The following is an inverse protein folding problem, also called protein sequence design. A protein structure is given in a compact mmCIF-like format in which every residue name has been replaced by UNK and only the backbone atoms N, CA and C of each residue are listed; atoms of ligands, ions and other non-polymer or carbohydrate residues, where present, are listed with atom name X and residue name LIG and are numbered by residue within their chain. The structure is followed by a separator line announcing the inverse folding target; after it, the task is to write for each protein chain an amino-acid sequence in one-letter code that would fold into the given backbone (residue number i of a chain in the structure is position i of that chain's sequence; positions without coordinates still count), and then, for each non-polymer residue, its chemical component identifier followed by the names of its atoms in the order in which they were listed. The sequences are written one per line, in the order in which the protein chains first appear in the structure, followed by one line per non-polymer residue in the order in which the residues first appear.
data_IF_990428256675
#
_entry.id   IF_990428256675
#
_cell.length_a   1.000
_cell.length_b   1.000
_cell.length_c   1.000
_cell.angle_alpha   90.00
_cell.angle_beta   90.00
_cell.angle_gamma   90.00
#
_symmetry.space_group_name_H-M   'P 1'
#
loop_
_entity.id
_entity.type
_entity.pdbx_description
1 polymer ?
#
# COMPACT_ATOMS: atom_id res chain seq x y z
N UNK A 1 -4.03 0.08 4.80
CA UNK A 1 -3.75 1.49 3.61
C UNK A 1 -2.83 0.70 2.82
N UNK A 2 -2.70 1.18 0.92
CA UNK A 2 -1.88 0.76 -0.14
C UNK A 2 -0.70 2.03 0.00
N UNK A 3 0.19 2.12 -0.14
CA UNK A 3 1.27 3.13 -0.37
C UNK A 3 1.86 2.64 -1.75
N UNK A 4 1.90 3.76 -2.39
CA UNK A 4 2.49 3.73 -3.70
C UNK A 4 4.50 3.18 -3.85
N UNK A 5 5.06 2.68 -4.80
CA UNK A 5 6.27 2.28 -4.15
C UNK A 5 7.22 3.26 -4.79
N UNK A 6 6.60 4.37 -5.28
CA UNK A 6 7.74 5.17 -5.86
C UNK A 6 7.41 6.44 -5.15
N UNK A 7 6.14 7.32 -4.89
CA UNK A 7 5.72 8.25 -4.19
C UNK A 7 5.76 7.98 -2.56
N UNK A 8 5.68 7.04 -2.12
CA UNK A 8 5.36 6.49 -0.76
C UNK A 8 4.28 6.70 -0.28
N UNK A 9 3.16 7.59 -0.94
CA UNK A 9 2.27 8.24 -0.74
C UNK A 9 1.41 7.25 -0.43
N UNK A 10 0.40 7.30 0.78
CA UNK A 10 -0.66 6.31 0.83
C UNK A 10 -2.31 6.95 0.00
N UNK A 11 -2.40 6.07 -0.69
CA UNK A 11 -3.31 6.09 -1.64
C UNK A 11 -4.76 5.98 -1.24
N UNK A 12 -5.33 7.26 -1.46
CA UNK A 12 -7.01 7.60 -0.47
C UNK A 12 -7.92 7.17 -1.53
N UNK A 13 -7.53 6.52 -3.06
CA UNK A 13 -8.48 5.99 -3.85
C UNK A 13 -9.16 4.96 -3.60
N UNK A 14 -10.42 4.60 -3.80
CA UNK A 14 -11.07 3.66 -4.07
C UNK A 14 -10.51 2.66 -4.64
N UNK A 15 -10.16 1.45 -4.10
CA UNK A 15 -9.32 0.02 -4.84
C UNK A 15 -10.40 -0.54 -5.76
N UNK A 16 -11.85 -0.36 -5.54
CA UNK A 16 -12.67 -1.15 -6.31
C UNK A 16 -12.90 -1.00 -7.81
N UNK A 17 -12.23 -0.08 -8.06
CA UNK A 17 -12.16 0.58 -9.89
C UNK A 17 -11.02 0.11 -10.22
N UNK A 18 -11.50 -0.85 -11.46
CA UNK A 18 -10.11 -1.07 -11.94
C UNK A 18 -9.85 -0.36 -12.54
N UNK A 19 -8.00 0.25 -12.74
CA UNK A 19 -7.58 1.06 -12.58
C UNK A 19 -6.26 1.89 -11.84
N UNK A 20 -6.08 1.40 -10.91
CA UNK A 20 -5.26 2.56 -9.38
C UNK A 20 -4.10 2.64 -9.96
N UNK A 21 -3.81 4.11 -10.11
CA UNK A 21 -2.64 4.84 -10.73
C UNK A 21 -2.44 5.94 -9.39
N UNK A 22 -1.56 5.94 -8.90
CA UNK A 22 -0.35 7.01 -7.96
C UNK A 22 -0.63 8.20 -8.88
N UNK A 23 -1.88 9.63 -7.88
CA UNK A 23 -1.90 10.41 -8.52
C UNK A 23 -1.12 11.36 -9.06
N UNK A 24 0.18 11.15 -8.13
CA UNK A 24 1.50 12.01 -7.93
C UNK A 24 2.46 11.74 -8.59
N UNK A 25 2.60 10.53 -9.40
CA UNK A 25 3.77 10.08 -9.77
C UNK A 25 3.05 8.79 -11.49
N UNK A 26 2.35 8.81 -11.18
CA UNK A 26 1.57 7.68 -12.41
C UNK A 26 1.88 6.03 -12.55
N UNK A 27 2.62 5.92 -10.98
CA UNK A 27 3.21 4.34 -11.27
C UNK A 27 1.70 3.52 -10.76
N UNK A 28 1.52 1.95 -11.32
CA UNK A 28 0.88 1.17 -10.69
C UNK A 28 1.14 0.03 -9.61
N UNK A 29 2.26 0.12 -8.98
CA UNK A 29 3.27 -0.49 -8.13
C UNK A 29 3.11 -0.19 -6.46
N UNK A 30 2.65 -0.31 -5.81
CA UNK A 30 1.67 -0.28 -4.54
C UNK A 30 2.13 -1.61 -3.49
N UNK A 31 2.76 -1.33 -2.23
CA UNK A 31 2.76 -2.18 -1.35
C UNK A 31 1.81 -1.83 -0.14
N UNK A 32 1.21 -3.19 0.18
CA UNK A 32 0.46 -2.79 1.79
C UNK A 32 1.08 -2.76 2.71
N UNK A 33 0.30 -1.73 3.21
CA UNK A 33 0.89 -1.35 4.59
C UNK A 33 1.06 -2.03 5.77
N UNK A 34 2.43 -2.20 6.59
CA UNK A 34 1.87 -3.06 7.53
C UNK A 34 0.60 -3.11 8.61
N UNK A 35 0.71 -3.82 9.33
CA UNK A 35 -1.03 -3.46 10.04
C UNK A 35 -0.11 -3.56 11.97
N UNK A 36 -0.72 -2.70 12.19
CA UNK A 36 0.15 -1.80 13.94
C UNK A 36 -1.21 -3.24 14.96
N UNK A 37 -0.71 -4.42 14.35
CA UNK A 37 -1.29 -5.45 14.83
C UNK A 37 0.35 -6.40 15.38
N UNK A 38 0.73 -6.48 17.04
CA UNK A 38 1.44 -7.36 17.74
C UNK A 38 1.76 -8.72 16.69
N UNK A 39 2.68 -9.52 15.97
CA UNK A 39 2.97 -10.08 15.71
C UNK A 39 3.82 -10.91 16.80
N UNK A 40 3.09 -11.90 16.97
CA UNK A 40 3.78 -13.01 18.22
C UNK A 40 4.07 -14.38 17.02
N UNK A 41 5.45 -13.93 17.40
CA UNK A 41 6.83 -14.97 16.09
C UNK A 41 6.99 -16.25 17.53
N UNK A 42 6.88 -17.50 17.68
CA UNK A 42 7.51 -18.52 18.27
C UNK A 42 8.79 -18.53 17.71
N UNK A 43 10.16 -18.57 18.23
CA UNK A 43 11.46 -18.93 18.17
C UNK A 43 11.68 -20.15 18.46
N UNK A 44 12.18 -21.28 16.95
CA UNK A 44 12.25 -22.78 16.95
C UNK A 44 13.41 -22.99 17.78
#
# INVERSE_FOLDING_TARGET
MYKCAICFEPIRTNINTVGIQCERCGSKIFYKERPNVKKVVKAR
#
